data_IF_345840099892
#
_entry.id   IF_345840099892
#
_cell.length_a   1.000
_cell.length_b   1.000
_cell.length_c   1.000
_cell.angle_alpha   90.00
_cell.angle_beta   90.00
_cell.angle_gamma   90.00
#
_symmetry.space_group_name_H-M   'P 1'
#
loop_
_entity.id
_entity.type
_entity.pdbx_description
1 polymer ?
#
# COMPACT_ATOMS: atom_id res chain seq x y z
N UNK A 1 -15.39 -8.68 -9.03
CA UNK A 1 -16.45 -8.26 -7.85
C UNK A 1 -16.04 -6.79 -7.14
N UNK A 2 -16.71 -5.75 -6.94
CA UNK A 2 -15.62 -4.83 -6.70
C UNK A 2 -16.03 -4.62 -5.41
N UNK A 3 -15.08 -4.25 -4.39
CA UNK A 3 -15.52 -3.81 -3.20
C UNK A 3 -16.31 -2.46 -3.29
N UNK A 4 -17.42 -2.41 -2.18
CA UNK A 4 -18.45 -1.25 -2.05
C UNK A 4 -17.62 -0.51 -2.07
N UNK A 5 -17.78 0.76 -2.69
CA UNK A 5 -16.79 2.40 -2.51
C UNK A 5 -16.72 2.42 -1.01
N UNK A 6 -17.42 2.45 -0.31
CA UNK A 6 -17.68 2.52 1.20
C UNK A 6 -16.47 2.12 1.94
N UNK A 7 -16.48 0.78 1.86
CA UNK A 7 -15.28 -0.20 2.51
C UNK A 7 -13.74 0.30 1.63
N UNK A 8 -13.64 0.62 0.72
CA UNK A 8 -12.46 1.40 -0.13
C UNK A 8 -12.36 2.57 1.04
N UNK A 9 -13.17 3.42 0.85
CA UNK A 9 -13.03 4.71 1.47
C UNK A 9 -12.69 4.41 3.20
N UNK A 10 -13.36 3.77 4.04
CA UNK A 10 -12.69 3.42 5.18
C UNK A 10 -11.56 2.75 5.63
N UNK A 11 -11.40 1.64 4.42
CA UNK A 11 -9.55 1.07 4.94
C UNK A 11 -8.83 2.04 4.51
N UNK A 12 -8.64 2.48 3.23
CA UNK A 12 -7.82 3.93 2.51
C UNK A 12 -7.80 4.74 3.93
N UNK A 13 -9.15 5.87 4.71
CA UNK A 13 -8.87 6.90 5.73
C UNK A 13 -7.97 5.91 6.83
N UNK A 14 -8.95 4.78 7.26
CA UNK A 14 -7.47 3.83 8.24
C UNK A 14 -6.52 3.70 7.80
N UNK A 15 -5.93 3.34 6.57
CA UNK A 15 -4.37 3.12 6.66
C UNK A 15 -3.51 4.43 6.40
N UNK A 16 -4.62 5.82 5.92
CA UNK A 16 -3.82 6.95 5.65
C UNK A 16 -3.60 7.90 7.09
N UNK A 17 -4.49 7.72 8.06
CA UNK A 17 -4.46 7.94 9.60
C UNK A 17 -3.75 6.79 10.18
N UNK A 18 -3.53 5.78 10.61
CA UNK A 18 -2.83 5.41 10.74
C UNK A 18 -1.50 5.42 10.90
N UNK A 19 -0.34 6.17 11.79
CA UNK A 19 0.78 6.72 11.71
C UNK A 19 1.76 5.83 11.65
N UNK A 20 1.17 4.29 11.42
CA UNK A 20 2.26 3.58 11.02
C UNK A 20 2.77 3.62 10.02
N UNK A 21 4.26 3.94 9.22
CA UNK A 21 4.82 4.92 8.26
C UNK A 21 4.87 3.14 7.41
N UNK A 22 3.89 2.18 7.62
CA UNK A 22 3.36 0.94 6.45
C UNK A 22 3.08 1.01 5.44
N UNK A 23 2.42 2.17 4.80
CA UNK A 23 2.78 2.65 3.26
C UNK A 23 3.89 2.71 2.80
N UNK A 24 4.73 3.71 3.56
CA UNK A 24 5.70 4.41 2.96
C UNK A 24 7.36 2.98 3.27
N UNK A 25 6.91 1.84 4.00
CA UNK A 25 7.81 1.01 4.02
C UNK A 25 7.45 -0.09 3.27
N UNK A 26 5.76 -0.53 2.67
CA UNK A 26 5.18 -1.42 1.66
C UNK A 26 6.15 -0.79 0.16
N UNK A 27 5.98 0.54 -0.05
CA UNK A 27 6.28 1.37 -1.07
C UNK A 27 7.76 1.14 -1.84
N UNK A 28 8.09 1.72 -0.40
CA UNK A 28 10.12 1.55 -0.57
C UNK A 28 10.30 0.39 -0.12
N UNK A 29 9.96 -0.83 0.26
CA UNK A 29 10.73 -2.43 0.24
C UNK A 29 10.16 -2.55 -1.47
N UNK A 30 9.18 -2.42 -2.04
CA UNK A 30 8.86 -2.91 -3.32
C UNK A 30 9.58 -2.54 -4.25
N UNK A 31 9.45 -0.78 -4.28
CA UNK A 31 9.97 -0.47 -5.19
C UNK A 31 11.17 0.01 -5.71
N UNK A 32 12.07 -0.58 -4.44
CA UNK A 32 13.11 0.10 -3.96
C UNK A 32 13.77 1.75 -4.04
N UNK A 33 12.67 2.26 -3.81
CA UNK A 33 12.40 3.95 -3.47
C UNK A 33 12.69 4.33 -2.74
N UNK A 34 14.23 4.73 -1.96
CA UNK A 34 13.91 5.36 -1.06
C UNK A 34 13.90 6.97 -1.05
N UNK A 35 13.86 7.64 -1.86
CA UNK A 35 13.35 9.07 -2.20
C UNK A 35 11.80 9.46 -2.33
N UNK A 36 10.92 8.20 -1.91
CA UNK A 36 9.27 8.94 -1.26
C UNK A 36 9.79 9.27 0.15
N UNK A 37 9.35 10.29 0.28
CA UNK A 37 8.94 10.55 1.81
C UNK A 37 7.52 10.21 2.51
N UNK A 38 6.75 9.78 1.45
CA UNK A 38 4.83 9.84 2.13
C UNK A 38 4.56 8.40 1.37
N UNK A 39 3.59 8.00 1.47
CA UNK A 39 2.81 7.38 0.47
C UNK A 39 1.29 7.45 1.26
N UNK A 40 0.26 7.50 0.41
CA UNK A 40 -1.07 7.60 1.07
C UNK A 40 -1.81 6.34 0.03
N UNK A 41 -2.47 5.43 0.17
CA UNK A 41 -3.09 4.88 -0.26
C UNK A 41 -4.95 5.12 -0.97
N UNK A 42 -4.69 5.04 -2.21
CA UNK A 42 -5.53 5.99 -2.90
C UNK A 42 -6.89 5.07 -3.60
N UNK A 43 -6.89 3.32 -3.55
CA UNK A 43 -7.82 2.73 -4.03
C UNK A 43 -6.95 1.04 -4.13
N UNK A 44 -8.45 0.47 -3.76
CA UNK A 44 -7.61 -1.12 -4.18
C UNK A 44 -8.90 -1.69 -4.81
N UNK A 45 -8.48 -2.97 -5.43
CA UNK A 45 -9.55 -3.56 -6.10
C UNK A 45 -8.81 -5.23 -5.78
N UNK A 46 -9.81 -6.47 -6.53
CA UNK A 46 -9.59 -7.76 -6.36
C UNK A 46 -7.91 -7.81 -6.89
N UNK A 47 -7.58 -7.50 -7.54
CA UNK A 47 -5.95 -7.77 -8.07
C UNK A 47 -4.81 -6.95 -7.59
N UNK A 48 -5.15 -5.26 -6.96
CA UNK A 48 -4.28 -4.90 -6.54
C UNK A 48 -4.76 -3.76 -5.80
N UNK A 49 -3.77 -2.96 -5.24
CA UNK A 49 -3.79 -1.62 -4.67
C UNK A 49 -3.16 -0.54 -5.50
N UNK A 50 -3.52 1.05 -5.47
CA UNK A 50 -3.19 1.57 -5.62
C UNK A 50 -2.88 2.74 -4.73
N UNK A 51 -1.42 3.32 -5.02
CA UNK A 51 -0.67 4.31 -3.81
C UNK A 51 -0.28 5.27 -4.74
N UNK A 52 -0.18 6.53 -3.99
CA UNK A 52 0.00 7.78 -4.53
C UNK A 52 1.62 7.80 -3.36
N UNK A 53 2.72 7.53 -4.10
CA UNK A 53 3.78 8.25 -3.76
C UNK A 53 4.33 9.27 -3.60
N UNK A 54 4.59 10.13 -2.88
CA UNK A 54 5.53 11.71 -2.73
C UNK A 54 6.99 11.97 -2.20
N UNK A 55 7.58 12.04 -3.29
CA UNK A 55 9.29 12.30 -3.23
C UNK A 55 9.53 13.31 -2.41
N UNK A 56 10.92 13.15 -1.74
CA UNK A 56 11.51 13.74 -1.07
C UNK A 56 11.42 15.56 -1.81
N UNK A 57 11.62 15.38 -3.33
CA UNK A 57 11.64 16.94 -4.38
C UNK A 57 10.25 17.13 -4.50
N UNK A 58 8.93 16.46 -4.12
CA UNK A 58 7.65 17.26 -3.92
C UNK A 58 7.11 16.57 -5.15
N UNK A 59 7.99 15.29 -5.75
CA UNK A 59 7.12 14.76 -7.37
C UNK A 59 5.93 13.69 -6.55
N UNK A 60 4.91 13.64 -7.10
CA UNK A 60 3.86 12.77 -6.84
C UNK A 60 3.81 11.48 -7.98
N UNK A 61 3.73 10.48 -7.79
CA UNK A 61 3.89 9.33 -8.41
C UNK A 61 2.97 8.32 -7.86
N UNK A 62 2.02 7.78 -8.85
CA UNK A 62 1.26 6.41 -8.76
C UNK A 62 1.75 5.22 -9.21
N UNK A 63 2.07 4.65 -7.73
CA UNK A 63 2.54 3.03 -7.74
C UNK A 63 0.99 1.78 -7.28
N UNK A 64 1.03 1.24 -8.82
CA UNK A 64 0.40 -0.08 -8.42
C UNK A 64 0.80 -0.97 -8.05
N UNK A 65 0.51 -2.14 -6.87
CA UNK A 65 1.08 -2.93 -6.18
C UNK A 65 0.60 -4.49 -6.22
N UNK A 66 0.65 -5.45 -7.12
CA UNK A 66 -0.48 -6.48 -7.33
C UNK A 66 -0.10 -7.16 -6.14
N UNK A 67 -1.79 -7.94 -5.84
CA UNK A 67 -1.82 -8.44 -4.54
C UNK A 67 -1.10 -10.10 -4.87
N UNK A 68 -0.50 -10.49 -3.96
CA UNK A 68 0.15 -12.22 -4.09
C UNK A 68 -0.83 -12.35 -4.17
N UNK A 69 -2.24 -12.46 -3.84
CA UNK A 69 -3.35 -13.36 -4.69
C UNK A 69 -4.48 -12.57 -5.04
N UNK A 70 -5.34 -13.02 -5.87
CA UNK A 70 -6.61 -12.54 -5.94
C UNK A 70 -7.74 -12.90 -4.45
N UNK A 71 -8.01 -11.24 -4.22
CA UNK A 71 -8.91 -11.22 -3.13
C UNK A 71 -10.44 -10.74 -3.22
N UNK A 72 -11.70 -11.05 -2.56
CA UNK A 72 -12.99 -10.90 -2.70
C UNK A 72 -13.46 -10.30 -1.45
N UNK A 73 -13.10 -10.69 -0.55
CA UNK A 73 -13.83 -10.14 1.07
C UNK A 73 -12.07 -9.03 1.68
N UNK A 74 -13.32 -8.09 2.29
CA UNK A 74 -12.34 -7.08 3.18
C UNK A 74 -11.54 -7.04 4.26
N UNK A 75 -11.39 -8.43 4.12
CA UNK A 75 -10.56 -9.11 5.73
C UNK A 75 -9.32 -9.69 5.21
N UNK A 76 -9.64 -9.24 3.48
CA UNK A 76 -8.18 -10.74 3.22
C UNK A 76 -7.36 -9.33 2.67
N UNK A 77 -8.29 -7.98 2.02
CA UNK A 77 -7.48 -6.76 1.81
C UNK A 77 -6.25 -6.29 3.20
N UNK A 78 -6.84 -6.58 4.38
CA UNK A 78 -5.68 -6.57 5.15
C UNK A 78 -4.77 -7.66 5.74
N UNK A 79 -5.24 -8.56 4.90
CA UNK A 79 -3.95 -9.50 5.14
C UNK A 79 -3.44 -10.01 4.03
N UNK A 80 -3.64 -9.49 3.13
CA UNK A 80 -2.47 -8.60 1.93
C UNK A 80 -1.42 -7.52 1.94
N UNK A 81 -1.94 -6.43 2.50
CA UNK A 81 -1.22 -5.79 3.14
C UNK A 81 -0.19 -6.02 4.26
N UNK A 82 -0.65 -6.78 4.56
CA UNK A 82 0.01 -7.31 6.10
C UNK A 82 1.16 -8.17 5.31
N UNK A 83 1.04 -9.03 4.18
CA UNK A 83 2.03 -9.56 3.65
C UNK A 83 2.73 -8.73 2.90
N UNK A 84 2.43 -7.82 2.17
CA UNK A 84 3.37 -6.66 1.26
C UNK A 84 4.03 -6.00 2.53
N UNK A 85 3.79 -5.76 3.43
CA UNK A 85 4.54 -4.89 4.80
C UNK A 85 5.61 -6.13 5.28
N UNK A 86 5.28 -7.18 5.21
CA UNK A 86 6.18 -8.07 5.69
C UNK A 86 7.51 -8.74 4.54
N UNK A 87 6.86 -8.77 3.75
CA UNK A 87 7.57 -8.47 2.14
C UNK A 87 8.67 -7.43 2.23
N UNK A 88 7.95 -6.29 2.27
CA UNK A 88 8.90 -4.87 1.67
C UNK A 88 9.55 -4.99 3.46
N UNK A 89 9.40 -5.38 4.80
CA UNK A 89 10.32 -5.02 5.89
C UNK A 89 11.23 -6.19 5.23
N UNK A 90 11.49 -7.37 4.94
CA UNK A 90 12.23 -8.60 4.35
C UNK A 90 12.94 -7.88 3.09
N UNK A 91 12.46 -7.42 2.45
CA UNK A 91 13.58 -6.85 1.36
C UNK A 91 14.30 -5.32 2.15
N UNK A 92 13.67 -4.51 2.71
CA UNK A 92 14.64 -3.67 3.73
C UNK A 92 15.04 -3.71 4.98
N UNK A 93 15.16 -4.87 5.03
CA UNK A 93 15.85 -4.94 6.60
C UNK A 93 17.45 -6.00 5.98
N UNK A 94 17.48 -6.22 4.99
CA UNK A 94 18.74 -7.32 4.05
C UNK A 94 19.55 -6.62 3.96
N UNK A 95 19.07 -4.50 4.37
CA UNK A 95 20.39 -3.99 3.89
C UNK A 95 21.66 -3.90 4.64
#
# INVERSE_FOLDING_TARGET
MAFEPDVIQAICDYMNNDPMESNLTIVQGITGDRSVAKVDLVSFDEDGADFRAFATDGATREVRIPWQRRISERPEVRQQLFALLDQATDAFGKA
#
